data_IF_886858013418
#
_entry.id   IF_886858013418
#
_cell.length_a   1.000
_cell.length_b   1.000
_cell.length_c   1.000
_cell.angle_alpha   90.00
_cell.angle_beta   90.00
_cell.angle_gamma   90.00
#
_symmetry.space_group_name_H-M   'P 1'
#
loop_
_entity.id
_entity.type
_entity.pdbx_description
1 polymer ?
#
# COMPACT_ATOMS: atom_id res chain seq x y z
N UNK A 1 15.70 -6.16 -20.15
CA UNK A 1 15.79 -4.77 -19.71
C UNK A 1 14.39 -3.92 -19.47
N UNK A 2 12.97 -4.32 -20.46
CA UNK A 2 11.69 -3.43 -20.52
C UNK A 2 11.57 -3.44 -18.82
N UNK A 3 10.93 -4.30 -18.57
CA UNK A 3 10.11 -4.36 -17.35
C UNK A 3 10.77 -3.42 -15.80
N UNK A 4 12.21 -3.69 -15.66
CA UNK A 4 12.75 -2.84 -14.93
C UNK A 4 12.95 -1.33 -15.18
N UNK A 5 13.08 -0.82 -16.93
CA UNK A 5 12.94 0.19 -16.71
C UNK A 5 11.59 1.05 -16.71
N UNK A 6 10.45 0.51 -16.94
CA UNK A 6 8.97 0.97 -16.62
C UNK A 6 9.27 1.14 -14.99
N UNK A 7 9.53 -0.06 -14.24
CA UNK A 7 9.08 0.03 -12.92
C UNK A 7 10.04 1.59 -12.65
N UNK A 8 11.24 1.41 -12.96
CA UNK A 8 12.65 2.82 -12.22
C UNK A 8 11.29 4.01 -12.65
N UNK A 9 11.36 4.39 -14.22
CA UNK A 9 10.39 5.74 -14.29
C UNK A 9 9.22 5.62 -13.77
N UNK A 10 8.34 4.51 -13.49
CA UNK A 10 7.49 5.10 -12.66
C UNK A 10 7.34 5.03 -11.15
N UNK A 11 8.35 4.33 -10.69
CA UNK A 11 9.10 4.48 -8.99
C UNK A 11 9.51 6.26 -9.14
N UNK A 12 10.32 6.23 -9.69
CA UNK A 12 10.81 7.53 -9.59
C UNK A 12 9.58 9.06 -9.77
N UNK A 13 8.71 8.81 -10.46
CA UNK A 13 7.82 9.62 -10.51
C UNK A 13 6.74 9.52 -9.19
N UNK A 14 7.04 8.27 -8.59
CA UNK A 14 6.15 8.53 -7.43
C UNK A 14 6.44 8.56 -6.24
N UNK A 15 8.06 8.75 -6.30
CA UNK A 15 9.48 9.39 -5.09
C UNK A 15 9.59 10.77 -5.36
N UNK A 16 9.08 11.02 -6.40
CA UNK A 16 8.92 13.08 -6.39
C UNK A 16 7.60 13.60 -6.18
N UNK A 17 6.71 12.76 -5.29
CA UNK A 17 5.34 12.62 -4.75
C UNK A 17 5.78 12.84 -3.31
N UNK A 18 6.65 12.19 -2.57
CA UNK A 18 7.02 11.87 -1.15
C UNK A 18 6.67 10.45 -1.10
N UNK A 19 6.88 9.91 0.43
CA UNK A 19 6.47 9.09 1.13
C UNK A 19 5.00 8.70 1.87
N UNK A 20 4.74 10.17 2.06
CA UNK A 20 3.62 10.60 2.71
C UNK A 20 2.31 10.33 1.75
N UNK A 21 2.50 11.12 0.93
CA UNK A 21 1.12 11.23 -0.23
C UNK A 21 1.16 9.59 -0.48
N UNK A 22 2.05 9.03 -0.93
CA UNK A 22 2.14 7.63 -1.65
C UNK A 22 1.48 6.71 -0.03
N UNK A 23 1.79 6.77 1.11
CA UNK A 23 1.29 5.77 1.91
C UNK A 23 -0.18 6.10 2.46
N UNK A 24 -0.81 7.77 2.38
CA UNK A 24 -1.76 8.36 2.67
C UNK A 24 -2.66 7.68 1.33
N UNK A 25 -2.14 7.71 0.17
CA UNK A 25 -3.26 7.66 -0.36
C UNK A 25 -3.52 6.01 -0.82
N UNK A 26 -2.36 5.32 -0.84
CA UNK A 26 -2.57 3.42 -1.21
C UNK A 26 -3.15 2.84 0.38
N UNK A 27 -2.41 3.50 1.41
CA UNK A 27 -3.09 3.25 2.68
C UNK A 27 -4.72 3.36 3.04
N UNK A 28 -5.40 4.31 2.50
CA UNK A 28 -6.46 4.88 2.44
C UNK A 28 -7.19 3.59 1.61
N UNK A 29 -6.83 3.71 0.39
CA UNK A 29 -7.43 2.52 -0.63
C UNK A 29 -7.91 1.04 -0.37
N UNK A 30 -6.35 0.99 0.30
CA UNK A 30 -5.97 -0.86 0.74
C UNK A 30 -7.15 -0.59 2.18
N UNK A 31 -6.67 0.26 2.97
CA UNK A 31 -7.75 -0.04 4.05
C UNK A 31 -9.29 0.12 4.15
N UNK A 32 -9.95 0.84 3.34
CA UNK A 32 -11.18 1.23 2.39
C UNK A 32 -11.84 -0.46 2.24
N UNK A 33 -10.53 -0.75 0.80
CA UNK A 33 -11.14 -2.08 0.40
C UNK A 33 -11.37 -3.30 1.38
N UNK A 34 -9.78 -3.32 2.23
CA UNK A 34 -10.37 -4.62 3.07
C UNK A 34 -11.77 -4.32 3.98
N UNK A 35 -11.96 -3.11 4.36
CA UNK A 35 -13.14 -2.76 5.17
C UNK A 35 -14.46 -2.93 4.43
N UNK A 36 -14.51 -2.75 3.31
CA UNK A 36 -15.84 -3.15 2.65
C UNK A 36 -15.90 -4.54 2.00
N UNK A 37 -15.08 -5.20 1.87
CA UNK A 37 -14.62 -6.64 1.99
C UNK A 37 -15.50 -7.17 3.25
N UNK A 38 -14.77 -6.63 4.52
CA UNK A 38 -15.09 -7.23 5.57
C UNK A 38 -16.44 -7.23 6.24
N UNK A 39 -16.92 -6.04 5.79
CA UNK A 39 -18.01 -5.45 6.52
C UNK A 39 -19.55 -5.83 5.40
N UNK A 40 -18.88 -6.62 4.37
CA UNK A 40 -19.96 -7.08 3.36
C UNK A 40 -20.65 -8.14 3.91
N UNK A 41 -19.11 -9.21 4.34
CA UNK A 41 -19.48 -10.38 5.04
C UNK A 41 -19.86 -10.44 5.97
N UNK A 42 -19.22 -9.37 7.32
CA UNK A 42 -19.99 -9.43 8.41
C UNK A 42 -21.84 -9.15 8.07
N UNK A 43 -21.97 -8.15 6.92
CA UNK A 43 -23.28 -8.24 7.08
C UNK A 43 -24.18 -9.05 6.48
N UNK A 44 -23.49 -10.09 5.88
CA UNK A 44 -24.22 -11.17 5.26
C UNK A 44 -23.94 -12.20 6.55
N UNK A 45 -23.53 -12.27 7.80
CA UNK A 45 -23.90 -13.21 8.96
C UNK A 45 -24.54 -12.81 9.86
N UNK A 46 -24.61 -11.43 10.55
CA UNK A 46 -24.95 -10.85 11.56
C UNK A 46 -26.11 -9.73 10.91
N UNK A 47 -26.85 -9.75 9.83
CA UNK A 47 -27.87 -8.97 9.37
C UNK A 47 -29.03 -9.42 10.38
N UNK A 48 -29.52 -10.16 11.11
CA UNK A 48 -30.74 -10.07 12.16
C UNK A 48 -30.34 -9.30 13.62
N UNK A 49 -28.90 -8.81 13.91
CA UNK A 49 -28.34 -8.58 14.97
C UNK A 49 -28.04 -7.08 14.72
N UNK A 50 -28.69 -6.14 13.56
CA UNK A 50 -28.31 -5.06 13.76
C UNK A 50 -29.13 -3.96 14.36
N UNK A 51 -28.50 -3.68 15.64
CA UNK A 51 -28.66 -2.18 16.27
C UNK A 51 -27.77 -1.55 16.34
N UNK A 52 -27.71 0.40 16.64
CA UNK A 52 -26.93 1.44 16.74
C UNK A 52 -25.37 0.83 17.51
N UNK A 53 -25.41 0.02 18.77
CA UNK A 53 -24.43 -0.89 19.06
C UNK A 53 -23.59 -1.34 18.73
N UNK A 54 -24.41 -2.58 17.83
CA UNK A 54 -23.27 -3.53 17.01
C UNK A 54 -23.21 -2.87 15.48
N UNK A 55 -23.62 -1.34 15.55
CA UNK A 55 -22.76 -0.86 14.16
C UNK A 55 -21.54 0.20 14.42
N UNK A 56 -21.47 0.58 15.98
CA UNK A 56 -21.05 1.46 16.77
C UNK A 56 -19.42 0.56 16.86
N UNK A 57 -20.19 -0.78 17.98
CA UNK A 57 -18.59 -1.95 17.75
C UNK A 57 -17.90 -2.61 16.92
N UNK A 58 -19.01 -3.15 16.02
CA UNK A 58 -18.81 -3.73 14.72
C UNK A 58 -18.25 -2.81 13.85
N UNK A 59 -19.00 -2.07 12.99
CA UNK A 59 -18.46 -1.40 11.95
C UNK A 59 -17.74 -0.13 11.85
N UNK A 60 -17.93 1.05 13.07
CA UNK A 60 -17.11 1.83 13.58
C UNK A 60 -15.22 1.72 14.00
N UNK A 61 -15.89 0.56 14.79
CA UNK A 61 -14.28 0.33 15.39
C UNK A 61 -13.44 -0.34 14.43
N UNK A 62 -13.69 -1.03 13.85
CA UNK A 62 -13.11 -2.12 13.07
C UNK A 62 -12.77 -1.36 11.70
N UNK A 63 -13.71 -0.74 11.28
CA UNK A 63 -13.39 0.69 10.47
C UNK A 63 -11.84 0.93 10.28
N UNK A 64 -11.86 1.81 11.55
CA UNK A 64 -10.61 2.44 11.91
C UNK A 64 -9.23 1.69 12.13
N UNK A 65 -9.38 0.48 12.80
CA UNK A 65 -8.58 -0.96 12.45
C UNK A 65 -8.20 -1.18 11.49
N UNK A 66 -8.76 -1.01 10.22
CA UNK A 66 -8.87 -1.53 9.09
C UNK A 66 -7.69 -0.32 8.09
N UNK A 67 -8.43 0.85 8.38
CA UNK A 67 -7.63 2.12 8.04
C UNK A 67 -6.23 1.64 8.49
N UNK A 68 -6.03 1.67 9.98
CA UNK A 68 -4.51 1.81 9.98
C UNK A 68 -4.01 0.48 9.67
N UNK A 69 -4.43 -0.90 9.70
CA UNK A 69 -3.89 -2.07 8.54
C UNK A 69 -3.48 -1.36 7.19
N UNK A 70 -4.48 -0.42 6.50
CA UNK A 70 -4.14 -0.18 5.50
C UNK A 70 -2.78 0.40 5.50
N UNK A 71 -2.55 1.35 6.46
CA UNK A 71 -1.18 2.42 5.94
C UNK A 71 -0.11 1.30 6.77
N UNK A 72 -0.05 0.29 7.17
CA UNK A 72 0.71 -0.48 7.55
C UNK A 72 1.34 -1.49 6.37
N UNK A 73 0.28 -1.95 5.48
CA UNK A 73 0.58 -2.57 4.35
C UNK A 73 1.28 -1.43 3.07
N UNK A 74 0.79 -0.64 3.68
CA UNK A 74 1.12 0.83 2.46
C UNK A 74 2.59 1.44 2.63
N UNK A 75 3.12 1.32 3.84
CA UNK A 75 4.53 1.91 4.55
C UNK A 75 5.28 0.58 4.15
N UNK A 76 4.63 -0.96 3.94
CA UNK A 76 5.84 -2.27 4.05
C UNK A 76 6.19 -1.71 2.20
N UNK A 77 5.07 -1.40 1.70
CA UNK A 77 5.32 -1.70 0.41
C UNK A 77 6.00 -1.12 0.22
N UNK A 78 5.94 0.55 0.33
CA UNK A 78 7.16 1.96 0.37
C UNK A 78 8.05 1.63 0.58
N UNK A 79 9.05 0.86 1.79
CA UNK A 79 10.17 0.12 1.80
C UNK A 79 10.23 -0.84 0.65
N UNK A 80 9.60 -1.96 0.63
CA UNK A 80 10.31 -2.78 -0.21
C UNK A 80 10.32 -2.32 -1.71
N UNK A 81 9.39 -1.51 -2.48
CA UNK A 81 10.18 -1.22 -3.62
C UNK A 81 11.12 -0.10 -3.75
N UNK A 82 11.21 1.16 -2.32
CA UNK A 82 12.36 1.22 -2.38
C UNK A 82 13.81 0.27 -2.54
N UNK A 83 13.56 -0.62 -1.70
CA UNK A 83 14.23 -2.03 -1.59
C UNK A 83 15.12 -2.25 -3.08
N UNK A 84 13.73 -2.65 -4.29
CA UNK A 84 13.93 -3.08 -5.14
C UNK A 84 14.89 -1.56 -6.12
N UNK A 85 14.21 -0.43 -6.30
CA UNK A 85 14.79 0.55 -7.19
C UNK A 85 16.10 1.24 -6.56
N UNK A 86 16.76 1.01 -5.54
CA UNK A 86 18.24 0.93 -5.07
C UNK A 86 18.75 -0.24 -5.58
N UNK A 87 18.64 -1.47 -5.42
CA UNK A 87 19.00 -2.30 -6.26
C UNK A 87 19.21 -2.47 -7.56
N UNK A 88 18.11 -1.91 -8.62
CA UNK A 88 18.54 -1.55 -9.74
C UNK A 88 19.29 -0.47 -10.23
N UNK A 89 19.62 0.76 -9.01
CA UNK A 89 20.53 1.77 -9.24
C UNK A 89 21.74 1.49 -9.27
N UNK A 90 22.16 0.54 -7.99
CA UNK A 90 23.41 -0.17 -7.93
C UNK A 90 24.07 -0.99 -9.11
N UNK A 91 23.02 -1.98 -9.41
CA UNK A 91 23.55 -2.97 -10.76
C UNK A 91 24.30 -2.21 -11.75
N UNK A 92 22.76 -1.02 -12.08
CA UNK A 92 23.46 -0.01 -13.41
C UNK A 92 24.70 0.70 -13.27
N UNK A 93 24.78 1.45 -12.03
CA UNK A 93 25.82 2.26 -11.55
C UNK A 93 27.20 1.14 -11.63
N UNK A 94 27.12 -0.14 -11.03
CA UNK A 94 28.29 -1.55 -11.00
C UNK A 94 28.76 -1.49 -12.67
N UNK A 95 27.55 -1.87 -13.38
CA UNK A 95 27.87 -2.14 -15.04
C UNK A 95 28.62 -1.12 -15.54
N UNK A 96 28.07 0.18 -14.96
CA UNK A 96 29.11 1.85 -15.95
C UNK A 96 30.30 1.72 -15.72
N UNK A 97 30.79 1.19 -13.88
CA UNK A 97 31.97 1.39 -13.35
C UNK A 97 32.62 0.53 -14.31
N UNK A 98 32.16 -0.94 -14.39
CA UNK A 98 32.79 -2.36 -14.97
C UNK A 98 33.30 -2.03 -16.75
N UNK A 99 32.95 -0.88 -17.50
CA UNK A 99 32.73 -0.66 -18.90
C UNK A 99 33.25 0.78 -18.76
N UNK A 100 33.86 1.50 -18.03
CA UNK A 100 34.87 2.59 -17.79
C UNK A 100 36.17 2.08 -18.56
N UNK A 101 36.45 2.79 -19.49
CA UNK A 101 37.75 1.83 -19.74
C UNK A 101 39.42 2.51 -18.93
#
# INVERSE_FOLDING_TARGET
MDRDERFYRKWTAIRKKGKAKFVISRGLVHGLLLYVVWAAATWFFDRDKFDPEFFVTRYYYYFLIYLIVGFIISSGAWKGQNKRYDNITWYAEKQRKKNLP
#
